data_IF_278048959947
#
_entry.id   IF_278048959947
#
_cell.length_a   1.000
_cell.length_b   1.000
_cell.length_c   1.000
_cell.angle_alpha   90.00
_cell.angle_beta   90.00
_cell.angle_gamma   90.00
#
_symmetry.space_group_name_H-M   'P 1'
#
loop_
_entity.id
_entity.type
_entity.pdbx_description
1 polymer ?
#
# COMPACT_ATOMS: atom_id res chain seq x y z
N UNK A 1 5.56 4.28 -19.53
CA UNK A 1 4.73 5.34 -19.15
C UNK A 1 5.50 6.74 -18.25
N UNK A 2 5.10 7.38 -17.33
CA UNK A 2 5.41 8.18 -16.23
C UNK A 2 5.45 7.19 -15.56
N UNK A 3 6.25 7.52 -14.57
CA UNK A 3 6.97 5.95 -13.21
C UNK A 3 5.82 6.68 -12.63
N UNK A 4 5.68 7.88 -11.96
CA UNK A 4 4.31 8.09 -11.68
C UNK A 4 4.13 9.92 -12.23
N UNK A 5 2.65 9.68 -12.50
CA UNK A 5 2.30 10.82 -12.85
C UNK A 5 1.70 11.98 -11.81
N UNK A 6 2.15 13.08 -11.43
CA UNK A 6 1.68 14.07 -10.62
C UNK A 6 1.11 15.40 -11.12
N UNK A 7 0.64 15.21 -12.03
CA UNK A 7 -0.56 15.76 -12.79
C UNK A 7 -2.03 15.76 -11.99
N UNK A 8 -2.90 16.42 -12.37
CA UNK A 8 -4.21 16.31 -11.22
C UNK A 8 -4.78 15.13 -12.39
N UNK A 9 -5.79 13.94 -12.00
CA UNK A 9 -6.43 13.24 -12.60
C UNK A 9 -8.08 13.08 -12.83
N UNK A 10 -7.93 13.17 -14.14
CA UNK A 10 -9.60 13.19 -14.66
C UNK A 10 -10.16 12.28 -14.26
N UNK A 11 -10.02 11.07 -13.84
CA UNK A 11 -10.60 9.91 -13.59
C UNK A 11 -9.84 8.98 -12.25
N UNK A 12 -10.66 8.19 -11.82
CA UNK A 12 -9.72 6.87 -10.97
C UNK A 12 -10.77 5.70 -12.19
N UNK A 13 -9.56 4.67 -11.73
CA UNK A 13 -10.04 2.85 -12.21
C UNK A 13 -10.25 2.42 -10.73
N UNK A 14 -11.45 2.21 -10.45
CA UNK A 14 -12.07 1.06 -9.37
C UNK A 14 -11.03 -0.09 -9.22
N UNK A 15 -11.07 -0.81 -7.87
CA UNK A 15 -9.79 -2.19 -7.86
C UNK A 15 -10.86 -2.47 -6.95
N UNK A 16 -10.18 -3.80 -6.43
CA UNK A 16 -10.21 -4.26 -5.32
C UNK A 16 -11.76 -3.76 -4.65
N UNK A 17 -12.92 -4.50 -4.89
CA UNK A 17 -14.42 -4.13 -4.31
C UNK A 17 -14.51 -5.34 -3.23
N UNK A 18 -14.99 -5.65 -2.37
CA UNK A 18 -15.40 -6.45 -1.08
C UNK A 18 -16.23 -5.46 -0.50
N UNK A 19 -17.35 -6.26 0.49
CA UNK A 19 -18.42 -5.55 1.65
C UNK A 19 -17.56 -4.56 2.09
N UNK A 20 -16.61 -4.41 2.32
CA UNK A 20 -15.74 -3.67 3.79
C UNK A 20 -14.24 -3.16 3.38
N UNK A 21 -14.69 -3.04 1.76
CA UNK A 21 -13.55 -1.97 1.07
C UNK A 21 -13.33 -2.06 -0.04
N UNK A 22 -12.49 -1.08 -0.68
CA UNK A 22 -12.65 -0.79 -1.98
C UNK A 22 -10.67 -0.35 -1.85
N UNK A 23 -10.35 -0.65 -3.67
CA UNK A 23 -9.48 0.21 -3.92
C UNK A 23 -9.55 1.18 -4.92
N UNK A 24 -8.76 1.89 -5.39
CA UNK A 24 -8.66 2.91 -6.65
C UNK A 24 -7.29 2.88 -7.33
N UNK A 25 -7.24 3.19 -8.68
CA UNK A 25 -5.72 3.93 -9.37
C UNK A 25 -6.38 4.94 -9.71
N UNK A 26 -5.31 6.31 -9.23
CA UNK A 26 -5.42 7.83 -9.81
C UNK A 26 -5.21 7.88 -11.42
N UNK A 27 -4.05 7.07 -11.43
CA UNK A 27 -3.70 7.11 -12.59
C UNK A 27 -2.95 5.32 -13.17
N UNK A 28 -4.27 4.90 -13.23
CA UNK A 28 -4.02 3.58 -14.84
C UNK A 28 -3.08 3.81 -15.39
N UNK A 29 -2.33 3.16 -16.44
CA UNK A 29 -1.33 3.86 -16.77
C UNK A 29 0.05 3.84 -16.55
N UNK A 30 0.20 4.89 -15.58
CA UNK A 30 1.13 5.01 -14.70
C UNK A 30 1.97 3.73 -14.37
N UNK A 31 3.23 3.27 -14.72
CA UNK A 31 4.31 2.17 -14.59
C UNK A 31 3.83 1.70 -13.01
N UNK A 32 4.15 2.69 -12.51
CA UNK A 32 4.26 2.94 -11.18
C UNK A 32 2.46 2.23 -10.10
N UNK A 33 1.64 2.01 -11.08
CA UNK A 33 0.14 1.70 -10.59
C UNK A 33 0.36 2.41 -9.34
N UNK A 34 0.20 2.79 -8.61
CA UNK A 34 -0.04 3.61 -7.60
C UNK A 34 -1.38 3.59 -6.82
N UNK A 35 -1.56 2.01 -5.90
CA UNK A 35 -3.11 1.83 -5.43
C UNK A 35 -3.05 2.95 -3.77
N UNK A 36 -4.57 3.31 -4.10
CA UNK A 36 -4.99 3.35 -2.65
C UNK A 36 -6.08 2.55 -2.02
N UNK A 37 -6.44 2.42 -1.10
CA UNK A 37 -7.73 1.30 -0.53
C UNK A 37 -8.46 2.59 0.79
N UNK A 38 -9.74 2.10 0.64
CA UNK A 38 -10.40 2.44 1.59
C UNK A 38 -11.50 1.10 2.58
N UNK A 39 -11.24 1.30 3.57
CA UNK A 39 -11.77 -0.10 4.36
C UNK A 39 -12.51 0.68 5.47
N UNK A 40 -13.32 -0.62 5.64
CA UNK A 40 -14.40 0.25 7.24
C UNK A 40 -14.07 -0.71 8.09
N UNK A 41 -13.77 -0.31 9.23
CA UNK A 41 -13.28 -0.90 10.84
C UNK A 41 -14.35 -1.58 11.42
N UNK A 42 -14.08 -2.18 12.12
CA UNK A 42 -14.69 -2.62 13.04
C UNK A 42 -16.19 -2.02 13.35
N UNK A 43 -15.77 -0.32 13.87
CA UNK A 43 -17.23 0.40 14.57
C UNK A 43 -17.72 0.83 13.52
N UNK A 44 -17.59 0.38 12.11
CA UNK A 44 -18.30 0.59 10.88
C UNK A 44 -17.79 1.84 10.01
N UNK A 45 -16.99 2.41 10.61
CA UNK A 45 -16.03 3.44 10.28
C UNK A 45 -15.18 3.26 9.37
N UNK A 46 -14.52 4.09 8.16
CA UNK A 46 -13.46 4.12 6.77
C UNK A 46 -12.23 4.23 7.39
N UNK A 47 -11.12 3.60 7.22
CA UNK A 47 -9.96 4.00 7.83
C UNK A 47 -9.46 4.30 5.66
N UNK A 48 -8.58 5.52 5.23
CA UNK A 48 -8.15 5.51 3.75
C UNK A 48 -6.41 5.44 4.13
N UNK A 49 -5.63 4.40 3.25
CA UNK A 49 -4.61 3.73 3.21
C UNK A 49 -4.06 4.33 1.89
N UNK A 50 -2.78 5.17 2.13
CA UNK A 50 -1.85 5.23 1.34
C UNK A 50 -2.71 6.71 0.33
N UNK A 51 -3.71 7.30 0.16
CA UNK A 51 -4.45 7.93 -0.34
C UNK A 51 -3.74 8.75 -1.43
N UNK A 52 -4.21 8.68 -2.96
CA UNK A 52 -3.85 9.28 -3.69
C UNK A 52 -5.42 10.03 -4.27
N UNK A 53 -5.73 11.40 -4.15
CA UNK A 53 -6.89 12.16 -4.86
C UNK A 53 -7.24 12.18 -6.13
N UNK A 54 -8.47 12.43 -6.29
CA UNK A 54 -8.95 12.44 -7.82
C UNK A 54 -10.40 12.60 -7.82
N UNK A 55 -10.73 13.05 -8.76
CA UNK A 55 -12.29 13.37 -9.06
C UNK A 55 -13.42 11.93 -9.08
N UNK A 56 -14.05 11.54 -7.97
CA UNK A 56 -14.86 10.65 -7.94
C UNK A 56 -14.28 10.07 -6.60
N UNK A 57 -13.23 10.12 -5.93
CA UNK A 57 -13.06 9.31 -4.59
C UNK A 57 -13.42 9.82 -3.52
N UNK A 58 -14.33 10.69 -3.52
CA UNK A 58 -15.03 11.15 -2.28
C UNK A 58 -16.30 10.52 -2.73
N UNK A 59 -17.04 10.87 -3.56
CA UNK A 59 -18.00 9.47 -3.82
C UNK A 59 -17.79 7.64 -3.69
N UNK A 60 -17.13 7.99 -4.01
CA UNK A 60 -16.76 6.25 -3.80
C UNK A 60 -16.27 5.66 -2.99
N UNK A 61 -15.47 6.24 -1.73
CA UNK A 61 -15.52 6.58 -0.11
C UNK A 61 -16.38 6.61 0.59
N UNK A 62 -17.97 7.62 0.12
CA UNK A 62 -19.12 7.96 1.24
C UNK A 62 -20.10 6.55 0.99
N UNK A 63 -19.85 5.67 -0.09
CA UNK A 63 -20.46 4.45 -0.05
C UNK A 63 -20.19 3.39 0.70
N UNK A 64 -19.04 3.62 1.71
CA UNK A 64 -18.44 2.76 2.40
C UNK A 64 -18.93 2.98 3.85
N UNK A 65 -19.07 4.30 4.18
CA UNK A 65 -19.15 5.06 5.20
C UNK A 65 -18.19 6.10 5.66
N UNK A 66 -18.86 6.66 7.11
CA UNK A 66 -17.94 8.07 7.38
C UNK A 66 -16.19 8.16 7.57
N UNK A 67 -15.50 8.85 7.41
CA UNK A 67 -13.79 8.63 7.08
C UNK A 67 -13.01 8.23 8.74
N UNK A 68 -12.90 7.87 9.34
CA UNK A 68 -12.80 7.54 10.95
C UNK A 68 -11.22 8.25 10.61
N UNK A 69 -9.91 7.88 9.82
CA UNK A 69 -8.27 8.73 9.61
C UNK A 69 -8.00 8.14 8.54
N UNK A 70 -7.06 8.68 8.02
CA UNK A 70 -6.05 8.38 6.82
C UNK A 70 -4.31 7.90 7.56
N UNK A 71 -4.21 6.46 6.92
CA UNK A 71 -3.21 5.92 7.38
C UNK A 71 -1.86 5.44 6.43
N UNK A 72 -0.80 6.10 7.02
CA UNK A 72 0.25 5.63 6.39
C UNK A 72 1.22 4.79 5.97
N UNK A 73 1.57 3.68 5.50
CA UNK A 73 2.14 2.97 5.67
C UNK A 73 3.54 3.22 5.13
N UNK A 74 3.95 4.08 4.43
CA UNK A 74 5.56 4.33 3.86
C UNK A 74 6.03 5.39 3.84
N UNK A 75 7.08 5.81 4.35
CA UNK A 75 7.84 7.38 4.32
C UNK A 75 7.95 7.83 3.25
N UNK A 76 7.46 7.28 2.11
CA UNK A 76 7.55 7.76 0.48
C UNK A 76 5.79 8.11 0.23
N UNK A 77 5.08 7.43 0.96
CA UNK A 77 3.07 7.77 0.72
C UNK A 77 2.73 8.66 1.62
N UNK A 78 3.19 10.21 1.77
CA UNK A 78 2.59 11.17 2.33
C UNK A 78 1.28 11.64 1.39
N UNK A 79 1.50 11.10 -0.32
CA UNK A 79 0.40 11.53 -1.53
C UNK A 79 -0.55 12.70 -0.81
N UNK A 80 -1.62 12.18 -0.90
CA UNK A 80 -2.80 13.30 -0.85
C UNK A 80 -3.24 13.07 0.73
N UNK A 81 -2.50 12.76 1.30
CA UNK A 81 -3.55 11.97 2.79
C UNK A 81 -3.04 13.01 3.86
N UNK A 82 -2.49 14.75 3.65
CA UNK A 82 -2.94 15.79 4.39
C UNK A 82 -4.39 16.43 3.63
N UNK A 83 -4.92 16.14 2.32
CA UNK A 83 -5.40 16.73 1.90
C UNK A 83 -7.10 16.01 1.80
N UNK A 84 -7.06 14.65 2.15
CA UNK A 84 -7.98 13.58 2.54
C UNK A 84 -8.34 14.31 3.93
N UNK A 85 -7.44 13.75 4.85
CA UNK A 85 -7.50 14.65 6.62
C UNK A 85 -8.19 15.62 6.93
N UNK A 86 -7.77 16.86 6.09
CA UNK A 86 -8.76 18.19 5.85
C UNK A 86 -10.13 18.03 5.29
N UNK A 87 -10.22 17.45 4.37
CA UNK A 87 -11.38 17.45 3.62
C UNK A 87 -12.90 16.25 4.89
N UNK A 88 -12.12 15.35 5.28
CA UNK A 88 -13.10 15.13 6.45
C UNK A 88 -13.15 15.20 7.87
N UNK A 89 -12.14 16.09 7.91
CA UNK A 89 -11.77 16.83 9.58
C UNK A 89 -11.35 15.51 10.41
N UNK A 90 -9.92 15.02 10.14
CA UNK A 90 -9.98 13.65 11.06
C UNK A 90 -8.20 14.17 11.10
N UNK A 91 -7.37 12.98 11.66
CA UNK A 91 -6.14 12.90 11.53
C UNK A 91 -5.36 12.25 10.60
N UNK A 92 -3.91 12.24 9.94
CA UNK A 92 -3.06 11.77 9.52
C UNK A 92 -2.48 10.75 10.26
N UNK A 93 -2.37 9.37 10.34
CA UNK A 93 -1.99 7.99 11.13
C UNK A 93 -0.82 7.39 10.43
N UNK A 94 0.26 8.16 11.71
CA UNK A 94 1.76 7.45 11.22
C UNK A 94 2.18 6.44 12.43
N UNK A 95 2.64 5.38 11.80
CA UNK A 95 3.53 4.70 12.73
C UNK A 95 4.96 5.44 13.35
N UNK A 96 4.96 5.33 14.30
CA UNK A 96 6.27 6.04 15.94
C UNK A 96 7.83 5.77 14.95
N UNK A 97 8.08 5.13 14.17
CA UNK A 97 9.11 4.97 13.30
C UNK A 97 9.47 6.03 12.11
N UNK A 98 8.38 6.45 11.77
CA UNK A 98 8.34 7.56 10.55
C UNK A 98 7.72 8.66 10.50
N UNK A 99 9.38 9.89 10.72
CA UNK A 99 9.15 10.77 10.74
C UNK A 99 9.47 11.47 9.82
N UNK A 100 9.74 11.49 8.48
CA UNK A 100 9.47 12.02 7.54
C UNK A 100 8.65 12.83 6.84
N UNK A 101 6.99 12.02 7.26
CA UNK A 101 5.99 12.53 6.63
C UNK A 101 5.45 13.67 7.50
N UNK A 102 5.27 13.56 8.78
CA UNK A 102 4.89 14.64 9.71
C UNK A 102 5.01 15.81 9.22
N UNK A 103 6.22 16.18 8.40
CA UNK A 103 6.83 17.52 7.71
C UNK A 103 5.98 17.61 6.62
N UNK A 104 5.46 16.87 5.88
CA UNK A 104 4.97 16.60 4.78
C UNK A 104 3.43 16.29 4.51
N UNK A 105 2.71 16.95 5.54
CA UNK A 105 1.04 16.84 5.58
C UNK A 105 0.51 17.61 6.34
N UNK A 106 0.32 18.89 6.19
CA UNK A 106 -0.32 20.36 6.54
C UNK A 106 -2.34 19.48 6.81
N UNK A 107 -1.90 19.01 8.06
CA UNK A 107 -2.99 18.49 9.03
C UNK A 107 -2.81 17.71 10.35
N UNK A 108 -3.52 17.44 11.20
CA UNK A 108 -3.35 16.95 12.13
C UNK A 108 -2.66 15.49 12.30
N UNK A 109 -1.82 15.17 13.02
CA UNK A 109 -1.07 14.03 12.74
C UNK A 109 -1.32 13.35 14.44
N UNK A 110 -1.32 12.03 14.18
CA UNK A 110 -1.30 10.78 15.27
C UNK A 110 -0.60 9.77 14.78
N UNK A 111 0.19 9.41 16.02
CA UNK A 111 1.39 9.07 15.97
C UNK A 111 0.90 7.20 16.66
N UNK A 112 1.09 6.34 15.67
CA UNK A 112 0.87 4.87 16.39
C UNK A 112 1.64 3.99 16.56
N UNK A 113 1.37 2.77 17.48
CA UNK A 113 2.71 1.43 17.75
C UNK A 113 2.44 0.44 16.96
N UNK A 114 1.73 -0.15 17.56
CA UNK A 114 1.06 -1.46 16.96
C UNK A 114 0.17 -1.71 16.19
N UNK A 115 -0.72 -1.11 16.25
CA UNK A 115 -2.25 -0.51 15.99
C UNK A 115 -3.06 0.49 14.94
N UNK A 116 -3.46 0.61 14.12
CA UNK A 116 -3.98 1.99 13.17
C UNK A 116 -5.12 2.60 13.70
N UNK A 117 -5.23 2.97 15.05
CA UNK A 117 -6.37 3.88 15.49
C UNK A 117 -7.43 2.56 16.01
N UNK A 118 -8.47 2.83 14.87
CA UNK A 118 -9.55 1.83 15.50
C UNK A 118 -9.65 0.88 14.44
N UNK A 119 -9.38 0.91 13.25
CA UNK A 119 -9.17 0.16 12.13
C UNK A 119 -9.25 -1.22 12.18
N UNK A 120 -8.55 -1.71 13.47
CA UNK A 120 -8.63 -3.07 13.62
C UNK A 120 -7.60 -3.94 13.37
N UNK A 121 -6.35 -2.74 12.31
CA UNK A 121 -5.15 -3.07 11.48
C UNK A 121 -4.26 -3.62 12.66
N UNK A 122 -3.55 -4.91 12.80
CA UNK A 122 -2.06 -4.34 13.32
C UNK A 122 -0.93 -4.56 12.70
N UNK A 123 -0.10 -3.67 13.13
CA UNK A 123 1.46 -3.27 11.91
C UNK A 123 2.73 -3.66 12.25
N UNK A 124 3.37 -4.51 11.66
CA UNK A 124 4.87 -4.47 11.81
C UNK A 124 5.58 -3.59 11.51
N UNK A 125 6.64 -3.06 11.50
CA UNK A 125 7.90 -2.35 11.49
C UNK A 125 8.76 -3.32 9.95
N UNK A 126 8.32 -3.04 8.70
CA UNK A 126 9.63 -3.19 7.53
C UNK A 126 10.34 -1.97 7.10
N UNK A 127 11.27 -2.19 6.73
CA UNK A 127 12.78 -1.51 7.03
C UNK A 127 13.39 -2.14 6.21
N UNK A 128 13.25 -2.23 4.96
CA UNK A 128 13.89 -3.26 4.22
C UNK A 128 15.28 -2.71 3.63
N UNK A 129 15.51 -1.25 3.32
CA UNK A 129 16.77 -0.26 3.18
C UNK A 129 17.06 0.54 3.90
N UNK A 130 18.21 0.82 4.06
CA UNK A 130 18.27 2.30 4.79
C UNK A 130 17.42 3.36 4.23
N UNK A 131 17.10 4.57 5.00
CA UNK A 131 16.14 5.66 4.82
C UNK A 131 14.87 5.05 4.05
N UNK A 132 14.43 3.94 4.12
CA UNK A 132 12.83 3.16 3.52
C UNK A 132 12.33 3.10 5.24
N UNK A 133 11.85 3.42 5.22
CA UNK A 133 10.59 2.69 6.82
C UNK A 133 9.40 2.60 6.10
N UNK A 134 8.78 0.97 6.32
CA UNK A 134 7.58 0.53 5.96
C UNK A 134 7.03 0.27 7.36
N UNK A 135 5.59 -0.17 6.82
CA UNK A 135 4.37 -1.01 7.86
C UNK A 135 3.82 -2.25 7.10
N UNK A 136 3.54 -3.07 7.83
CA UNK A 136 3.31 -4.56 7.20
C UNK A 136 1.74 -4.45 7.54
N UNK A 137 0.77 -4.49 7.49
CA UNK A 137 -0.52 -4.10 8.44
C UNK A 137 -1.08 -5.75 8.03
N UNK A 138 -2.53 -6.13 9.14
CA UNK A 138 -2.74 -7.24 8.97
C UNK A 138 -3.99 -7.06 10.00
N UNK A 139 -5.21 -8.12 9.42
CA UNK A 139 -6.72 -7.74 10.24
C UNK A 139 -6.72 -8.94 10.52
N UNK A 140 -6.79 -9.60 11.70
CA UNK A 140 -6.82 -11.40 11.81
C UNK A 140 -8.44 -11.28 11.59
N UNK A 141 -9.44 -10.16 12.03
CA UNK A 141 -10.79 -10.31 11.98
C UNK A 141 -11.54 -10.78 10.64
N UNK A 142 -10.87 -10.41 9.81
CA UNK A 142 -11.05 -10.84 8.14
C UNK A 142 -10.23 -11.48 7.30
N UNK A 143 -9.02 -11.63 8.10
CA UNK A 143 -7.94 -12.22 7.04
C UNK A 143 -7.72 -11.04 5.97
N UNK A 144 -7.55 -9.75 6.24
CA UNK A 144 -6.84 -8.94 5.26
C UNK A 144 -5.71 -8.53 5.63
N UNK A 145 -4.86 -8.66 4.80
CA UNK A 145 -3.06 -8.15 4.10
C UNK A 145 -2.63 -6.94 3.73
N UNK A 146 -2.55 -5.52 4.26
CA UNK A 146 -1.83 -4.61 3.82
C UNK A 146 -0.93 -4.66 4.00
N UNK A 147 0.04 -4.32 2.48
CA UNK A 147 1.46 -3.82 2.27
C UNK A 147 2.11 -3.18 1.42
N UNK A 148 1.94 -2.03 1.62
CA UNK A 148 2.22 -0.48 1.06
C UNK A 148 3.21 -0.81 -0.40
N UNK A 149 4.46 -1.26 0.24
CA UNK A 149 5.84 -1.29 -1.09
C UNK A 149 6.85 -2.52 -1.06
N UNK A 150 6.60 -3.11 -0.11
CA UNK A 150 7.49 -4.42 0.24
C UNK A 150 6.70 -5.53 -0.88
N UNK A 151 5.96 -5.67 -0.88
CA UNK A 151 4.89 -6.51 -2.11
C UNK A 151 4.19 -5.29 -3.28
N UNK A 152 4.17 -5.90 -4.41
CA UNK A 152 3.03 -5.62 -5.04
C UNK A 152 2.72 -6.22 -6.16
N UNK A 153 1.65 -5.94 -6.76
CA UNK A 153 0.67 -7.10 -8.51
C UNK A 153 1.38 -5.75 -9.57
N UNK A 154 1.60 -4.85 -9.71
CA UNK A 154 1.90 -4.09 -10.87
C UNK A 154 2.97 -4.89 -11.49
N UNK A 155 3.17 -4.94 -13.13
CA UNK A 155 4.06 -4.55 -13.38
C UNK A 155 5.45 -4.86 -13.62
N UNK A 156 5.84 -3.71 -12.61
CA UNK A 156 7.20 -3.59 -11.90
C UNK A 156 7.65 -5.10 -10.48
N UNK A 157 6.74 -5.65 -10.18
CA UNK A 157 7.22 -6.07 -9.07
C UNK A 157 7.40 -8.04 -10.02
N UNK A 158 6.49 -8.33 -10.56
CA UNK A 158 6.03 -9.76 -10.99
C UNK A 158 6.69 -10.10 -12.09
N UNK A 159 7.10 -11.36 -12.04
CA UNK A 159 7.76 -11.76 -13.18
C UNK A 159 6.87 -13.25 -13.83
N UNK A 160 6.60 -13.53 -14.65
CA UNK A 160 6.23 -14.88 -15.32
C UNK A 160 5.08 -14.85 -14.56
N UNK A 161 4.39 -16.05 -14.25
CA UNK A 161 3.08 -16.28 -13.59
C UNK A 161 2.65 -15.97 -11.77
N UNK A 162 3.93 -15.23 -11.87
CA UNK A 162 3.66 -14.37 -10.22
C UNK A 162 2.10 -13.23 -9.79
N UNK A 163 1.13 -13.44 -9.38
CA UNK A 163 -0.05 -13.46 -8.93
C UNK A 163 0.47 -11.85 -7.97
N UNK A 164 1.93 -12.34 -7.24
CA UNK A 164 2.40 -11.28 -6.29
C UNK A 164 4.06 -11.04 -6.12
N UNK A 165 4.41 -10.04 -6.71
CA UNK A 165 6.02 -9.83 -6.63
C UNK A 165 6.69 -9.55 -5.30
N UNK A 166 7.67 -9.58 -5.05
CA UNK A 166 8.32 -9.34 -3.85
C UNK A 166 9.62 -8.20 -4.29
N UNK A 167 9.57 -6.62 -3.68
CA UNK A 167 10.44 -5.82 -3.80
C UNK A 167 11.62 -6.20 -4.62
N UNK A 168 12.54 -5.74 -5.83
CA UNK A 168 13.25 -6.08 -6.27
C UNK A 168 14.54 -6.56 -5.81
N UNK A 169 14.95 -5.42 -4.87
CA UNK A 169 16.14 -5.55 -3.77
C UNK A 169 16.22 -6.21 -2.61
N UNK A 170 14.92 -7.16 -2.45
CA UNK A 170 14.41 -7.42 -0.97
C UNK A 170 14.28 -8.95 -1.77
N UNK A 171 14.13 -9.28 -3.06
CA UNK A 171 14.45 -10.71 -3.79
C UNK A 171 15.18 -11.51 -2.79
N UNK A 172 16.63 -11.22 -2.78
CA UNK A 172 17.62 -11.80 -2.26
C UNK A 172 17.42 -12.31 -0.52
N UNK A 173 16.87 -11.50 -0.25
CA UNK A 173 16.82 -11.85 1.24
C UNK A 173 15.22 -11.27 1.86
N UNK A 174 14.54 -12.23 1.15
CA UNK A 174 12.51 -12.01 1.16
C UNK A 174 12.18 -11.69 2.89
N UNK A 175 11.27 -10.97 3.80
CA UNK A 175 11.41 -10.89 5.14
C UNK A 175 10.13 -11.60 5.09
N UNK A 176 10.42 -13.08 5.43
CA UNK A 176 9.57 -14.14 5.83
C UNK A 176 8.92 -14.04 6.78
N UNK A 177 9.71 -13.79 7.94
CA UNK A 177 9.92 -13.50 9.31
C UNK A 177 8.52 -12.43 9.41
N UNK A 178 8.25 -11.73 8.73
CA UNK A 178 7.25 -11.09 9.02
C UNK A 178 5.66 -11.49 8.71
N UNK A 179 5.43 -12.39 8.06
CA UNK A 179 4.94 -13.31 7.69
C UNK A 179 4.23 -14.26 8.05
N UNK A 180 4.83 -15.00 8.89
CA UNK A 180 5.23 -16.48 9.33
C UNK A 180 3.34 -16.54 10.04
N UNK A 181 2.96 -15.43 10.66
CA UNK A 181 1.38 -16.04 11.22
C UNK A 181 0.78 -15.95 10.61
N UNK A 182 0.87 -14.95 9.48
CA UNK A 182 -0.11 -14.17 8.59
C UNK A 182 -0.52 -15.38 7.51
N UNK A 183 -1.95 -15.43 7.21
CA UNK A 183 -2.77 -16.15 6.19
C UNK A 183 -3.76 -15.54 5.95
N UNK A 184 -3.91 -14.78 4.76
CA UNK A 184 -4.66 -13.56 4.54
C UNK A 184 -5.31 -14.38 3.55
N UNK A 185 -6.51 -13.97 3.83
CA UNK A 185 -7.93 -14.45 2.77
C UNK A 185 -8.01 -13.31 1.79
N UNK A 186 -7.38 -11.60 1.98
CA UNK A 186 -7.05 -10.93 0.86
C UNK A 186 -5.58 -10.29 1.03
N UNK A 187 -5.34 -9.87 -0.28
CA UNK A 187 -4.23 -9.13 -0.31
C UNK A 187 -4.12 -7.51 -0.75
N UNK A 188 -4.70 -6.58 -0.13
CA UNK A 188 -4.41 -5.40 -0.76
C UNK A 188 -2.63 -4.50 -0.86
N UNK A 189 -2.36 -4.60 -1.80
CA UNK A 189 -0.99 -3.60 -2.29
C UNK A 189 -1.53 -2.03 -2.55
N UNK A 190 -0.16 -1.38 -1.55
CA UNK A 190 -0.33 -0.26 -2.47
C UNK A 190 0.14 0.04 -4.43
N UNK A 191 0.72 -0.70 -4.87
CA UNK A 191 1.17 -0.51 -6.09
C UNK A 191 0.67 -2.29 -6.81
N UNK A 192 -0.56 -1.67 -7.55
CA UNK A 192 -1.16 -2.43 -8.58
C UNK A 192 -2.26 -2.90 -8.07
N UNK A 193 -2.94 -4.49 -8.33
CA UNK A 193 -4.52 -4.91 -7.63
C UNK A 193 -4.46 -5.59 -6.38
N UNK A 194 -5.31 -6.54 -5.75
CA UNK A 194 -5.09 -7.10 -5.05
C UNK A 194 -5.22 -8.33 -5.08
N UNK A 195 -5.15 -9.52 -4.36
CA UNK A 195 -5.09 -10.90 -4.41
C UNK A 195 -6.03 -11.25 -3.48
N UNK A 196 -7.22 -11.92 -4.08
CA UNK A 196 -8.44 -11.98 -3.85
C UNK A 196 -8.57 -14.07 -3.55
N UNK A 197 -7.82 -14.66 -4.89
CA UNK A 197 -7.96 -16.14 -4.74
C UNK A 197 -6.64 -16.45 -3.91
N UNK A 198 -7.05 -17.28 -3.17
CA UNK A 198 -5.87 -18.31 -2.74
C UNK A 198 -4.69 -17.19 -2.23
N UNK A 199 -5.25 -16.48 -1.55
CA UNK A 199 -4.06 -15.07 -1.67
C UNK A 199 -3.04 -15.77 -0.37
N UNK A 200 -3.71 -16.54 0.66
CA UNK A 200 -2.38 -17.29 1.20
C UNK A 200 -1.02 -17.82 0.50
N UNK A 201 -1.93 -18.72 -0.79
CA UNK A 201 -1.06 -19.62 -1.44
C UNK A 201 0.18 -18.67 -2.40
N UNK A 202 -0.58 -17.50 -3.13
CA UNK A 202 -0.13 -16.19 -3.14
C UNK A 202 1.21 -15.71 -2.29
N UNK A 203 1.09 -15.42 -1.55
CA UNK A 203 2.26 -15.26 -0.46
C UNK A 203 3.16 -16.00 -0.41
N UNK A 204 2.91 -17.10 0.13
CA UNK A 204 4.09 -18.05 0.53
C UNK A 204 4.55 -18.23 -1.15
N UNK A 205 3.68 -18.15 -2.68
CA UNK A 205 4.46 -19.04 -3.28
C UNK A 205 5.78 -17.36 -3.90
N UNK A 206 5.17 -16.34 -3.59
CA UNK A 206 6.04 -14.92 -3.65
C UNK A 206 7.34 -15.06 -3.17
N UNK A 207 7.06 -15.15 -1.76
CA UNK A 207 8.12 -15.07 -1.11
C UNK A 207 9.26 -16.28 -0.68
N UNK A 208 8.54 -17.57 -1.16
CA UNK A 208 9.36 -19.13 -1.27
C UNK A 208 10.15 -18.61 -2.42
N UNK A 209 9.76 -18.33 -3.64
CA UNK A 209 10.45 -18.05 -5.04
C UNK A 209 10.96 -16.78 -5.53
N UNK A 210 11.02 -15.78 -4.14
CA UNK A 210 11.83 -14.50 -4.64
C UNK A 210 13.07 -14.75 -4.73
N UNK A 211 13.99 -15.37 -4.11
CA UNK A 211 15.66 -15.62 -4.56
C UNK A 211 15.81 -16.49 -5.56
N UNK A 212 14.97 -17.63 -6.15
CA UNK A 212 15.05 -17.92 -7.25
C UNK A 212 14.66 -17.30 -8.64
N UNK A 213 13.68 -16.52 -8.45
CA UNK A 213 13.28 -15.58 -9.23
C UNK A 213 13.75 -13.85 -9.81
N UNK A 214 14.90 -13.62 -8.48
CA UNK A 214 15.60 -12.60 -8.81
C UNK A 214 16.09 -12.32 -10.01
N UNK A 215 17.40 -13.04 -10.37
CA UNK A 215 17.70 -12.98 -12.00
C UNK A 215 16.91 -12.44 -12.89
N UNK A 216 15.63 -13.36 -13.01
CA UNK A 216 14.65 -12.93 -14.00
C UNK A 216 14.10 -11.64 -14.01
N UNK A 217 13.49 -10.93 -12.43
CA UNK A 217 13.20 -9.68 -11.88
C UNK A 217 13.99 -8.95 -12.32
N UNK A 218 15.72 -8.86 -12.17
CA UNK A 218 16.80 -8.20 -12.53
C UNK A 218 16.44 -7.59 -13.76
N UNK A 219 16.85 -8.57 -15.02
CA UNK A 219 16.33 -8.53 -16.23
C UNK A 219 15.26 -8.16 -16.49
N UNK A 220 14.01 -8.27 -16.43
CA UNK A 220 12.84 -7.51 -17.16
C UNK A 220 12.28 -6.55 -16.43
N UNK A 221 12.36 -6.33 -15.02
CA UNK A 221 12.08 -4.76 -14.00
C UNK A 221 13.08 -4.46 -13.52
N UNK A 222 14.30 -4.78 -13.28
CA UNK A 222 15.50 -3.96 -12.37
C UNK A 222 15.62 -2.56 -12.71
N UNK A 223 15.67 -2.25 -13.94
CA UNK A 223 15.68 -0.96 -14.34
C UNK A 223 14.56 0.02 -14.12
N UNK A 224 13.87 -0.20 -14.59
CA UNK A 224 12.40 -0.13 -14.09
C UNK A 224 11.84 0.44 -12.65
N UNK A 225 12.61 -0.53 -11.49
CA UNK A 225 11.98 -0.25 -9.82
C UNK A 225 13.05 0.45 -9.74
N UNK A 226 14.56 0.69 -10.15
CA UNK A 226 15.55 1.55 -9.60
C UNK A 226 15.18 3.09 -10.16
N UNK A 227 14.64 3.35 -11.35
CA UNK A 227 14.09 4.53 -11.75
C UNK A 227 12.67 4.85 -10.75
N UNK A 228 12.16 3.91 -10.39
CA UNK A 228 10.63 4.02 -9.17
C UNK A 228 11.57 4.48 -8.12
N UNK A 229 12.60 3.73 -7.23
CA UNK A 229 12.98 4.89 -6.27
C UNK A 229 13.45 5.53 -6.00
N UNK A 230 14.35 5.96 -7.26
CA UNK A 230 14.86 7.51 -7.46
C UNK A 230 13.79 8.48 -7.99
N UNK A 231 12.33 8.56 -8.49
CA UNK A 231 11.66 9.07 -8.80
C UNK A 231 11.07 9.42 -7.00
N UNK A 232 10.76 8.09 -6.35
CA UNK A 232 9.97 8.68 -4.88
C UNK A 232 11.27 9.53 -4.09
N UNK A 233 12.54 9.34 -4.15
CA UNK A 233 13.49 10.12 -3.47
C UNK A 233 13.12 11.63 -3.42
N UNK A 234 13.18 11.62 -4.82
CA UNK A 234 12.90 13.98 -4.89
C UNK A 234 11.57 13.99 -4.81
N UNK A 235 10.76 13.46 -4.18
CA UNK A 235 9.97 13.79 -3.40
C UNK A 235 10.45 13.90 -2.18
#
# INVERSE_FOLDING_TARGET
MPMYNRNDADRIRVIDRWDDGIGWLTHPEEDGRRASHAVRGPDGDVWLFDPLDAPGVDELVAELGEVAGVAVFSNWHARDAGSFARRHDVAVHLPRWMDRIAERVDAPVQRYGHEVGTSGFHVRRCSPLPGWDGAIAYRKSDDTLYVADVLGTAPLFTVGEERLGVYLLRRPFPPRSHFAAVRPERIIVGHGEGVFESATGALSDALDNARWRFPTAVAESGGAQLRALFGALRD
#
